data_IF_759581090300
#
_entry.id   IF_759581090300
#
_cell.length_a   1.000
_cell.length_b   1.000
_cell.length_c   1.000
_cell.angle_alpha   90.00
_cell.angle_beta   90.00
_cell.angle_gamma   90.00
#
_symmetry.space_group_name_H-M   'P 1'
#
loop_
_entity.id
_entity.type
_entity.pdbx_description
1 polymer ?
#
# COMPACT_ATOMS: atom_id res chain seq x y z
N UNK A 1 -10.86 -17.61 13.21
CA UNK A 1 -11.34 -16.10 12.42
C UNK A 1 -10.85 -15.05 12.85
N UNK A 2 -9.22 -15.34 12.25
CA UNK A 2 -8.79 -13.88 12.14
C UNK A 2 -9.32 -12.79 11.75
N UNK A 3 -9.68 -11.61 11.92
CA UNK A 3 -10.16 -10.36 11.65
C UNK A 3 -8.68 -9.83 10.20
N UNK A 4 -8.60 -10.28 9.04
CA UNK A 4 -8.39 -9.46 8.17
C UNK A 4 -8.68 -8.29 8.01
N UNK A 5 -8.35 -7.31 8.75
CA UNK A 5 -8.27 -5.84 8.33
C UNK A 5 -7.61 -5.47 7.32
N UNK A 6 -7.75 -5.64 6.23
CA UNK A 6 -7.00 -5.35 4.98
C UNK A 6 -6.57 -4.00 5.38
N UNK A 7 -5.25 -3.42 5.50
CA UNK A 7 -5.02 -2.19 5.41
C UNK A 7 -4.93 -1.83 4.11
N UNK A 8 -5.35 -0.57 3.87
CA UNK A 8 -5.28 -0.05 1.82
C UNK A 8 -5.09 1.48 2.43
N UNK A 9 -4.15 1.82 1.31
CA UNK A 9 -4.06 3.50 1.59
C UNK A 9 -3.75 4.08 0.12
N UNK A 10 -4.14 5.55 -0.49
CA UNK A 10 -4.34 5.83 -1.78
C UNK A 10 -2.68 7.01 -1.61
N UNK A 11 -2.22 7.00 -3.03
CA UNK A 11 -1.35 6.97 -3.60
C UNK A 11 -1.57 8.72 -2.79
N UNK A 12 -0.49 8.98 -2.64
CA UNK A 12 -0.41 10.36 -1.47
C UNK A 12 -0.60 10.41 -0.09
N UNK A 13 -0.75 9.42 0.41
CA UNK A 13 -1.69 9.60 1.65
C UNK A 13 -0.12 9.13 2.56
N UNK A 14 0.31 9.35 3.85
CA UNK A 14 0.87 8.50 4.31
C UNK A 14 0.99 7.05 4.66
N UNK A 15 2.36 6.56 4.93
CA UNK A 15 1.69 5.25 5.01
C UNK A 15 1.15 5.02 6.45
N UNK A 16 0.03 4.10 6.43
CA UNK A 16 -0.02 3.77 7.99
C UNK A 16 0.87 2.61 9.13
N UNK A 17 1.08 1.93 7.68
CA UNK A 17 2.15 0.66 8.92
C UNK A 17 3.26 0.44 7.23
N UNK A 18 4.42 0.11 8.35
CA UNK A 18 5.50 -0.62 7.61
C UNK A 18 5.49 -2.01 7.29
N UNK A 19 6.12 -1.90 6.04
CA UNK A 19 5.61 -3.51 5.42
C UNK A 19 5.73 -3.63 3.94
N UNK A 20 5.15 -4.94 3.25
CA UNK A 20 5.13 -4.65 1.73
C UNK A 20 3.97 -4.76 1.37
N UNK A 21 3.60 -3.52 0.02
CA UNK A 21 2.25 -3.04 -0.06
C UNK A 21 2.08 -3.33 -1.43
N UNK A 22 0.83 -3.57 -2.06
CA UNK A 22 0.78 -4.09 -2.99
C UNK A 22 -0.16 -3.28 -3.84
N UNK A 23 -0.28 -3.15 -5.28
CA UNK A 23 -1.16 -2.21 -5.86
C UNK A 23 -2.03 -3.01 -6.08
N UNK A 24 -3.74 -2.08 -5.71
CA UNK A 24 -4.80 -2.84 -6.21
C UNK A 24 -4.96 -2.69 -7.63
N UNK A 25 -5.65 -3.27 -8.73
CA UNK A 25 -5.59 -2.89 -9.72
C UNK A 25 -5.94 -4.08 -11.02
N UNK A 26 -5.48 -3.41 -12.13
CA UNK A 26 -5.59 -4.89 -13.36
C UNK A 26 -4.03 -5.46 -13.28
N UNK A 27 -2.82 -3.74 -12.96
CA UNK A 27 -1.88 -4.37 -12.70
C UNK A 27 -1.40 -4.00 -11.11
N UNK A 28 -0.27 -5.53 -10.77
CA UNK A 28 0.13 -5.76 -9.55
C UNK A 28 1.33 -5.80 -9.43
N UNK A 29 1.68 -4.15 -8.99
CA UNK A 29 3.35 -3.65 -8.59
C UNK A 29 3.21 -4.07 -6.77
N UNK A 30 4.66 -4.74 -6.41
CA UNK A 30 4.90 -4.30 -4.80
C UNK A 30 5.57 -3.16 -4.54
N UNK A 31 5.73 -2.67 -3.65
CA UNK A 31 6.58 -1.59 -2.97
C UNK A 31 6.64 -2.01 -1.33
N UNK A 32 8.29 -1.66 -0.76
CA UNK A 32 8.22 -1.51 0.28
C UNK A 32 8.42 -0.14 1.20
N UNK A 33 7.66 -0.36 1.78
CA UNK A 33 7.54 1.28 2.92
C UNK A 33 7.48 1.67 4.05
N UNK A 34 7.87 2.31 4.42
CA UNK A 34 8.04 2.87 6.11
C UNK A 34 7.02 3.47 6.45
N UNK A 35 6.32 3.53 7.92
CA UNK A 35 4.93 4.49 8.34
C UNK A 35 5.63 5.48 8.34
N UNK A 36 4.52 6.50 7.94
CA UNK A 36 5.05 7.67 7.59
C UNK A 36 5.49 8.48 6.12
N UNK A 37 6.14 7.40 5.29
CA UNK A 37 6.43 7.64 4.03
C UNK A 37 4.87 8.01 3.13
N UNK A 38 4.99 8.69 2.31
CA UNK A 38 3.93 8.76 1.18
C UNK A 38 3.49 7.81 0.30
N UNK A 39 2.62 6.91 0.10
CA UNK A 39 2.53 6.13 -0.94
C UNK A 39 2.11 6.48 -2.05
N UNK A 40 3.47 6.28 -3.05
CA UNK A 40 3.79 6.27 -4.33
C UNK A 40 2.92 6.50 -5.50
N UNK A 41 2.94 7.21 -6.06
CA UNK A 41 1.92 6.91 -8.06
C UNK A 41 2.57 5.69 -8.62
N UNK A 42 2.08 5.27 -9.56
CA UNK A 42 2.22 4.25 -10.57
C UNK A 42 1.85 5.14 -11.65
N UNK A 43 3.12 5.54 -12.65
CA UNK A 43 3.35 5.69 -13.93
C UNK A 43 1.99 6.97 -13.95
N UNK A 44 2.58 7.87 -12.63
CA UNK A 44 1.35 9.09 -12.58
C UNK A 44 0.02 8.94 -12.26
N UNK A 45 -0.28 7.56 -12.09
CA UNK A 45 -1.80 7.24 -11.69
C UNK A 45 -2.03 6.95 -10.02
N UNK A 46 -3.05 7.57 -9.80
CA UNK A 46 -3.82 7.82 -8.57
C UNK A 46 -4.08 6.40 -8.17
N UNK A 47 -3.81 5.56 -7.53
CA UNK A 47 -3.99 4.14 -6.53
C UNK A 47 -4.38 3.83 -5.50
N UNK A 48 -4.90 2.84 -5.41
CA UNK A 48 -4.72 2.42 -3.70
C UNK A 48 -3.77 1.21 -4.01
N UNK A 49 -3.72 0.84 -2.53
CA UNK A 49 -2.12 0.01 -1.94
C UNK A 49 -2.41 -0.66 -0.58
N UNK A 50 -2.59 -1.82 -0.91
CA UNK A 50 -2.92 -2.77 -0.15
C UNK A 50 -1.77 -3.81 0.88
N UNK A 51 -1.94 -3.36 2.04
CA UNK A 51 -0.63 -4.51 2.44
C UNK A 51 -0.88 -5.46 2.34
N UNK A 52 0.10 -6.54 2.37
CA UNK A 52 0.32 -7.82 1.89
C UNK A 52 1.45 -8.41 3.10
N UNK A 53 2.49 -7.24 3.60
CA UNK A 53 3.34 -8.21 4.72
C UNK A 53 3.89 -6.85 5.90
N UNK A 54 3.52 -7.16 7.31
CA UNK A 54 4.10 -6.50 7.75
C UNK A 54 5.40 -6.35 8.42
N UNK A 55 6.27 -5.08 8.60
CA UNK A 55 7.57 -5.87 8.95
C UNK A 55 7.80 -5.11 10.40
#
# INVERSE_FOLDING_TARGET
>A
MIPHTSISAATGLPCPESGIWESMGNFRTTVTLFKGELMPDYCGMKIKWRLIQVC
#
